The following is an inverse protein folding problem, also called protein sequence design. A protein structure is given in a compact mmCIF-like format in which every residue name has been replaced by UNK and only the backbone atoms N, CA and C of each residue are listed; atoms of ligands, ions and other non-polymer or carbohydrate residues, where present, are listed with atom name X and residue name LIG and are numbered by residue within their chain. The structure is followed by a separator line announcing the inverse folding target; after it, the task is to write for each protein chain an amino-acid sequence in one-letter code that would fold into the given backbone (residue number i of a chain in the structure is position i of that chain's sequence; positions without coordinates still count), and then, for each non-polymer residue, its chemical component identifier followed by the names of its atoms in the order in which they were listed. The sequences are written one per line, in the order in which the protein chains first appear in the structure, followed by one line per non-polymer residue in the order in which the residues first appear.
data_IF_340150170433
#
_entry.id   IF_340150170433
#
_cell.length_a   1.000
_cell.length_b   1.000
_cell.length_c   1.000
_cell.angle_alpha   90.00
_cell.angle_beta   90.00
_cell.angle_gamma   90.00
#
_symmetry.space_group_name_H-M   'P 1'
#
loop_
_entity.id
_entity.type
_entity.pdbx_description
1 polymer ?
#
# COMPACT_ATOMS: atom_id res chain seq x y z
N UNK A 1 -63.40 13.87 1.83
CA UNK A 1 -63.29 14.35 3.28
C UNK A 1 -61.72 14.61 2.92
N UNK A 2 -61.49 15.81 3.28
CA UNK A 2 -60.34 16.35 3.01
C UNK A 2 -59.36 16.76 4.66
N UNK A 3 -58.19 16.35 4.43
CA UNK A 3 -57.03 17.01 5.38
C UNK A 3 -55.44 16.96 4.64
N UNK A 4 -55.44 17.99 4.56
CA UNK A 4 -54.39 18.58 4.48
C UNK A 4 -53.47 18.87 5.99
N UNK A 5 -52.40 18.24 5.94
CA UNK A 5 -51.21 18.59 6.80
C UNK A 5 -50.57 19.50 6.40
N UNK A 6 -50.47 20.82 7.00
CA UNK A 6 -49.03 21.58 7.23
C UNK A 6 -47.77 21.00 7.74
N UNK A 7 -46.53 21.03 7.33
CA UNK A 7 -45.56 20.89 7.99
C UNK A 7 -44.75 22.04 7.67
N UNK A 8 -44.77 23.06 8.50
CA UNK A 8 -43.89 24.20 8.57
C UNK A 8 -42.92 23.72 8.42
N UNK A 9 -41.95 24.34 7.70
CA UNK A 9 -40.26 24.65 8.05
C UNK A 9 -39.82 25.24 9.06
N UNK A 10 -39.27 24.51 10.34
CA UNK A 10 -39.07 25.73 11.71
C UNK A 10 -37.49 25.97 11.46
N UNK A 11 -36.97 26.96 10.71
CA UNK A 11 -35.28 27.31 10.74
C UNK A 11 -34.74 27.70 12.18
N UNK A 12 -34.22 26.26 12.50
CA UNK A 12 -33.23 26.13 13.33
C UNK A 12 -31.56 26.55 12.74
N UNK A 13 -31.31 28.08 12.94
CA UNK A 13 -29.99 28.44 12.96
C UNK A 13 -28.98 27.90 13.98
N UNK A 14 -28.56 26.75 13.53
CA UNK A 14 -27.21 26.54 14.55
C UNK A 14 -26.20 27.58 14.70
N UNK A 15 -26.04 28.15 16.33
CA UNK A 15 -24.61 28.65 16.76
C UNK A 15 -24.07 27.78 17.84
N UNK A 16 -22.84 27.91 15.96
CA UNK A 16 -22.13 27.14 16.54
C UNK A 16 -20.73 27.78 16.57
N UNK A 17 -20.73 29.41 17.43
CA UNK A 17 -19.29 29.65 17.08
C UNK A 17 -19.20 31.03 18.24
N UNK A 18 -18.91 30.19 19.89
CA UNK A 18 -18.14 30.96 20.99
C UNK A 18 -17.74 30.69 21.90
N UNK A 19 -17.38 29.44 22.17
CA UNK A 19 -16.89 28.83 23.30
C UNK A 19 -15.08 28.54 22.76
N UNK A 20 -14.61 29.27 21.84
CA UNK A 20 -13.03 28.83 21.68
C UNK A 20 -12.06 30.53 22.06
N UNK A 21 -13.28 31.42 22.76
CA UNK A 21 -12.38 32.47 22.63
C UNK A 21 -12.09 33.19 24.54
N UNK A 22 -11.98 31.68 25.14
CA UNK A 22 -12.42 32.20 26.70
C UNK A 22 -10.90 30.99 27.83
N UNK A 23 -9.22 31.19 26.81
CA UNK A 23 -8.56 30.68 27.31
C UNK A 23 -7.51 31.86 28.03
N UNK A 24 -7.64 31.39 29.79
CA UNK A 24 -7.29 32.55 30.30
C UNK A 24 -5.60 32.43 30.72
N UNK A 25 -4.88 31.35 29.82
CA UNK A 25 -3.46 31.49 29.47
C UNK A 25 -2.78 32.12 28.54
N UNK A 26 -3.07 33.04 27.76
CA UNK A 26 -2.59 33.82 26.75
C UNK A 26 -2.16 35.00 27.33
N UNK A 27 -1.77 35.67 28.25
CA UNK A 27 -1.58 36.97 28.25
C UNK A 27 -0.33 37.49 29.22
N UNK A 28 0.87 36.86 28.05
CA UNK A 28 1.85 37.40 28.49
C UNK A 28 3.24 38.11 27.52
N UNK A 29 2.79 38.80 26.72
CA UNK A 29 3.52 39.35 25.98
C UNK A 29 3.08 41.00 25.54
N UNK A 30 3.66 41.61 27.18
CA UNK A 30 3.77 42.77 27.36
C UNK A 30 5.67 43.59 27.60
N UNK A 31 6.30 43.26 26.65
CA UNK A 31 7.35 44.29 26.26
C UNK A 31 7.45 44.95 25.16
N UNK A 32 7.20 45.92 24.88
CA UNK A 32 7.67 46.69 23.74
C UNK A 32 8.43 47.58 23.84
N UNK A 33 9.69 47.55 23.64
CA UNK A 33 10.37 48.91 23.29
C UNK A 33 10.91 48.96 21.39
N UNK A 34 10.17 50.04 20.87
CA UNK A 34 10.57 50.64 19.57
C UNK A 34 12.71 50.56 19.12
N UNK A 35 12.62 50.31 18.33
CA UNK A 35 13.54 51.01 17.11
C UNK A 35 13.88 50.07 16.08
N UNK A 36 13.49 51.10 15.19
CA UNK A 36 14.41 51.29 13.98
C UNK A 36 14.14 50.13 12.85
N UNK A 37 13.68 49.97 11.60
CA UNK A 37 13.54 50.10 10.40
C UNK A 37 14.59 48.85 9.62
N UNK A 38 13.96 48.05 8.68
CA UNK A 38 14.72 47.19 7.62
C UNK A 38 14.53 45.81 8.26
N UNK A 39 13.55 44.86 8.07
CA UNK A 39 12.85 43.94 8.43
C UNK A 39 12.40 43.73 6.62
N UNK A 40 13.23 43.68 5.62
CA UNK A 40 12.94 42.96 4.36
C UNK A 40 12.86 41.57 4.59
N UNK A 41 11.61 41.00 4.63
CA UNK A 41 11.24 39.81 4.55
C UNK A 41 11.68 39.21 3.20
N UNK A 42 12.69 38.64 3.06
CA UNK A 42 13.13 38.11 1.57
C UNK A 42 12.28 36.04 1.66
N UNK A 43 10.94 36.65 1.41
CA UNK A 43 10.95 35.21 0.65
C UNK A 43 12.18 34.96 -0.06
N UNK A 44 12.91 34.10 0.21
CA UNK A 44 13.47 33.43 -0.85
C UNK A 44 13.12 32.50 -1.44
N UNK A 45 12.68 32.62 -2.88
CA UNK A 45 12.15 32.33 -4.14
C UNK A 45 13.07 31.17 -4.21
N UNK A 46 12.81 30.02 -3.79
CA UNK A 46 12.91 29.04 -4.67
C UNK A 46 13.89 29.43 -6.52
N UNK A 47 14.39 29.67 -6.71
CA UNK A 47 14.66 29.65 -8.29
C UNK A 47 14.82 27.88 -8.53
N UNK A 48 13.44 28.38 -9.39
CA UNK A 48 12.95 26.79 -10.02
C UNK A 48 13.90 27.22 -10.95
N UNK A 49 14.74 25.88 -11.11
CA UNK A 49 15.34 25.55 -11.98
C UNK A 49 15.09 25.61 -13.75
N UNK A 50 15.66 26.03 -14.60
CA UNK A 50 14.61 26.24 -15.73
C UNK A 50 13.99 24.47 -16.53
N UNK A 51 13.08 23.78 -17.00
CA UNK A 51 13.02 22.85 -17.69
C UNK A 51 14.11 22.26 -18.36
N UNK A 52 14.77 23.08 -19.03
CA UNK A 52 15.45 23.09 -19.90
C UNK A 52 16.88 22.37 -19.31
N UNK A 53 17.16 22.60 -17.95
CA UNK A 53 18.57 21.96 -17.06
C UNK A 53 17.85 21.07 -16.44
N UNK A 54 16.42 20.68 -16.66
CA UNK A 54 16.19 19.20 -15.60
C UNK A 54 16.97 18.31 -16.56
N UNK A 55 17.08 16.80 -15.08
CA UNK A 55 17.95 15.70 -16.13
C UNK A 55 16.42 15.28 -16.75
N UNK A 56 16.42 14.24 -17.32
CA UNK A 56 15.55 13.72 -18.15
C UNK A 56 15.36 12.62 -17.17
N UNK A 57 13.99 12.38 -16.98
CA UNK A 57 13.34 11.09 -16.24
C UNK A 57 13.47 11.38 -14.85
N UNK A 58 14.19 12.46 -13.98
CA UNK A 58 13.97 12.58 -12.79
C UNK A 58 12.07 13.40 -12.13
N UNK A 59 11.53 13.44 -13.25
CA UNK A 59 10.31 13.84 -12.59
C UNK A 59 9.35 13.14 -12.65
N UNK A 60 9.70 11.79 -12.96
CA UNK A 60 8.49 10.84 -13.03
C UNK A 60 8.10 10.66 -11.96
N UNK A 61 8.60 10.18 -11.02
CA UNK A 61 8.44 10.27 -9.51
C UNK A 61 7.36 11.51 -8.73
N UNK A 62 7.61 12.35 -9.65
CA UNK A 62 7.17 14.12 -8.87
C UNK A 62 5.65 14.44 -9.73
N UNK A 63 5.58 14.03 -11.02
CA UNK A 63 4.77 14.38 -11.56
C UNK A 63 3.10 13.43 -11.50
N UNK A 64 2.63 14.25 -11.02
CA UNK A 64 1.08 13.51 -10.25
C UNK A 64 0.37 12.45 -11.36
N UNK A 65 0.53 12.77 -12.91
CA UNK A 65 -0.14 12.18 -13.80
C UNK A 65 0.41 10.99 -14.04
N UNK A 66 1.15 10.59 -13.68
CA UNK A 66 1.79 8.98 -12.89
C UNK A 66 2.03 8.68 -12.05
N UNK A 67 0.61 7.93 -11.11
CA UNK A 67 0.64 7.93 -9.81
C UNK A 67 0.78 6.20 -9.68
N UNK A 68 2.04 5.89 -9.39
CA UNK A 68 2.72 4.73 -8.39
C UNK A 68 2.20 4.31 -7.48
N UNK A 69 1.21 5.23 -7.07
CA UNK A 69 0.31 4.53 -5.20
C UNK A 69 -0.32 3.03 -5.61
N UNK A 70 0.37 2.55 -4.22
CA UNK A 70 -0.20 1.32 -4.25
C UNK A 70 -1.77 1.45 -4.51
N UNK A 71 -2.32 0.46 -5.33
CA UNK A 71 -3.53 0.48 -6.05
C UNK A 71 -4.38 -1.05 -4.82
N UNK A 72 -4.75 -1.38 -3.41
CA UNK A 72 -5.14 -2.23 -2.98
C UNK A 72 -6.21 -2.74 -4.12
N UNK A 73 -6.46 -2.56 -4.95
CA UNK A 73 -7.53 -2.90 -5.56
C UNK A 73 -6.87 -3.76 -6.77
N UNK A 74 -5.57 -3.73 -6.71
CA UNK A 74 -4.92 -4.61 -8.01
C UNK A 74 -5.14 -6.18 -7.88
N UNK A 75 -5.40 -6.85 -9.40
CA UNK A 75 -5.50 -8.31 -9.14
C UNK A 75 -4.59 -9.17 -8.69
N UNK A 76 -4.54 -10.06 -7.59
CA UNK A 76 -3.41 -10.71 -7.32
C UNK A 76 -2.46 -11.54 -8.46
N UNK A 77 -1.48 -10.73 -8.09
CA UNK A 77 -0.41 -11.44 -9.36
C UNK A 77 -0.18 -12.99 -9.47
N UNK A 78 0.38 -13.27 -10.48
CA UNK A 78 0.25 -14.72 -10.41
C UNK A 78 1.24 -15.38 -9.95
N UNK A 79 2.27 -14.95 -9.57
CA UNK A 79 3.53 -15.16 -9.02
C UNK A 79 3.34 -14.57 -7.59
N UNK A 80 2.63 -14.34 -6.82
CA UNK A 80 2.43 -14.02 -5.59
C UNK A 80 3.15 -15.38 -4.77
N UNK A 81 3.63 -15.26 -3.67
CA UNK A 81 4.18 -15.93 -2.66
C UNK A 81 2.93 -15.90 -1.39
N UNK A 82 2.03 -16.57 -1.26
CA UNK A 82 1.80 -16.41 0.23
C UNK A 82 2.80 -16.33 1.18
N UNK A 83 2.44 -16.12 2.56
CA UNK A 83 3.31 -15.27 3.81
C UNK A 83 2.50 -15.18 5.01
N UNK A 84 3.55 -14.65 6.19
CA UNK A 84 3.08 -14.37 7.11
C UNK A 84 2.19 -12.97 7.08
N UNK A 85 1.13 -12.95 7.28
CA UNK A 85 0.52 -11.43 7.96
C UNK A 85 -0.40 -11.83 6.75
N UNK A 86 -0.25 -12.38 5.69
CA UNK A 86 -1.74 -12.43 4.89
C UNK A 86 -2.89 -12.75 5.34
N UNK A 87 -4.04 -12.48 4.42
CA UNK A 87 -5.17 -13.12 4.81
C UNK A 87 -5.71 -13.62 3.64
N UNK A 88 -6.43 -14.98 4.28
CA UNK A 88 -6.76 -16.13 2.79
C UNK A 88 -8.53 -16.24 3.56
N UNK A 89 -9.14 -16.38 2.93
CA UNK A 89 -10.84 -16.56 2.68
C UNK A 89 -10.71 -17.96 1.63
N UNK A 90 -11.21 -19.08 2.53
CA UNK A 90 -11.01 -20.33 2.14
C UNK A 90 -12.71 -20.79 2.26
N UNK A 91 -13.67 -20.53 0.60
CA UNK A 91 -14.90 -20.38 0.48
C UNK A 91 -14.74 -22.13 0.21
N UNK A 92 -16.85 -22.36 0.48
CA UNK A 92 -16.61 -23.74 0.06
C UNK A 92 -18.29 -23.66 0.11
N UNK A 93 -18.76 -24.54 -1.24
CA UNK A 93 -19.67 -23.96 -2.27
C UNK A 93 -20.35 -25.20 -2.66
N UNK A 94 -21.62 -25.52 -2.56
CA UNK A 94 -22.45 -26.38 -3.17
C UNK A 94 -23.04 -27.34 -2.54
N UNK A 95 -22.99 -28.71 -2.59
CA UNK A 95 -23.89 -29.48 -1.29
C UNK A 95 -23.41 -29.20 0.52
N UNK A 96 -22.49 -28.42 0.40
CA UNK A 96 -21.91 -27.84 2.08
C UNK A 96 -21.41 -26.10 1.76
N UNK A 97 -21.79 -25.60 2.05
CA UNK A 97 -21.62 -24.34 2.68
C UNK A 97 -21.03 -23.66 4.05
N UNK A 98 -19.68 -23.18 3.48
CA UNK A 98 -18.93 -22.55 4.64
C UNK A 98 -17.85 -21.58 3.96
N UNK A 99 -17.16 -20.29 4.78
CA UNK A 99 -17.07 -19.79 4.71
C UNK A 99 -15.76 -19.11 6.06
N UNK A 100 -14.44 -19.97 5.72
CA UNK A 100 -13.40 -19.39 6.80
C UNK A 100 -12.55 -18.19 5.83
N UNK A 101 -12.35 -17.50 7.06
CA UNK A 101 -11.28 -16.70 7.38
C UNK A 101 -10.47 -16.62 8.50
N UNK A 102 -9.35 -16.53 7.87
CA UNK A 102 -7.93 -16.84 8.17
C UNK A 102 -6.43 -16.35 8.16
N UNK A 103 -5.37 -15.48 9.07
CA UNK A 103 -4.71 -15.38 8.73
C UNK A 103 -3.30 -15.84 8.90
N UNK A 104 -2.17 -15.99 8.15
CA UNK A 104 -1.48 -16.86 8.18
C UNK A 104 -0.07 -16.35 9.13
N UNK A 105 -0.40 -17.28 10.48
CA UNK A 105 0.66 -17.25 11.04
C UNK A 105 1.80 -17.19 10.74
N UNK A 106 2.55 -16.39 11.94
CA UNK A 106 4.27 -16.18 11.96
C UNK A 106 4.96 -17.83 11.42
N UNK A 107 4.50 -18.25 11.47
CA UNK A 107 4.97 -20.29 11.05
C UNK A 107 4.61 -20.59 10.03
N UNK A 108 3.93 -20.05 9.04
CA UNK A 108 3.22 -20.00 8.14
C UNK A 108 2.42 -20.62 7.55
N UNK A 109 1.34 -21.04 8.80
CA UNK A 109 0.46 -21.94 8.80
C UNK A 109 -1.30 -21.30 8.87
N UNK A 110 -2.27 -21.63 8.23
CA UNK A 110 -3.54 -21.11 8.60
C UNK A 110 -3.98 -22.64 9.52
N UNK A 111 -4.72 -22.08 10.89
CA UNK A 111 -5.40 -23.12 11.38
C UNK A 111 -6.69 -23.22 11.25
N UNK A 112 -7.23 -24.53 10.51
CA UNK A 112 -8.78 -24.82 10.13
C UNK A 112 -8.72 -25.90 11.02
N UNK A 113 -10.45 -25.61 11.71
CA UNK A 113 -11.15 -26.12 12.50
C UNK A 113 -11.20 -27.90 11.87
N UNK A 114 -10.86 -28.91 12.89
CA UNK A 114 -11.02 -30.09 12.24
C UNK A 114 -10.12 -30.65 11.05
N UNK A 115 -9.26 -30.03 10.78
CA UNK A 115 -8.16 -30.26 9.90
C UNK A 115 -6.93 -30.28 10.14
N UNK A 116 -6.86 -28.93 11.36
CA UNK A 116 -5.33 -28.80 11.77
C UNK A 116 -4.96 -27.71 10.97
N UNK A 117 -3.34 -27.59 11.47
CA UNK A 117 -2.87 -27.09 10.58
C UNK A 117 -2.16 -27.37 9.18
N UNK A 118 -2.37 -26.02 8.04
CA UNK A 118 -2.49 -26.11 7.34
C UNK A 118 -1.46 -25.07 6.74
N UNK A 119 0.02 -25.67 5.80
CA UNK A 119 1.01 -24.60 5.56
C UNK A 119 0.68 -23.49 4.37
N UNK A 120 0.60 -22.84 4.15
CA UNK A 120 0.81 -21.62 3.23
C UNK A 120 2.36 -20.89 2.06
N UNK A 121 3.06 -20.72 3.73
CA UNK A 121 3.79 -19.72 3.35
C UNK A 121 4.77 -20.39 2.14
N UNK A 122 5.15 -19.62 1.32
CA UNK A 122 5.82 -19.62 -0.17
C UNK A 122 5.39 -20.05 -1.12
N UNK A 123 4.14 -20.28 -0.99
CA UNK A 123 2.41 -20.79 -2.21
C UNK A 123 2.51 -19.93 -3.11
N UNK A 124 2.51 -20.32 -4.14
CA UNK A 124 1.49 -19.70 -5.09
C UNK A 124 -0.48 -19.56 -4.40
N UNK A 125 -0.97 -18.86 -5.02
CA UNK A 125 -2.39 -18.92 -4.54
C UNK A 125 -3.14 -20.23 -5.04
N UNK A 126 -2.59 -20.27 -6.43
CA UNK A 126 -2.75 -21.80 -7.27
C UNK A 126 -2.30 -22.96 -6.42
N UNK A 127 -1.10 -22.93 -6.17
CA UNK A 127 -0.35 -24.00 -5.27
C UNK A 127 -1.53 -23.88 -4.08
N UNK A 128 -1.75 -22.93 -2.82
CA UNK A 128 -2.30 -22.59 -2.16
C UNK A 128 -3.98 -23.61 -2.72
N UNK A 129 -4.18 -22.79 -3.35
CA UNK A 129 -5.74 -23.65 -3.58
C UNK A 129 -6.16 -25.08 -4.40
N UNK A 130 -4.74 -25.79 -4.83
CA UNK A 130 -4.49 -26.98 -4.88
C UNK A 130 -4.58 -28.00 -3.57
N UNK A 131 -3.68 -27.09 -2.83
CA UNK A 131 -3.41 -27.62 -1.07
C UNK A 131 -4.89 -27.97 -0.60
N UNK A 132 -5.22 -26.64 -0.34
CA UNK A 132 -6.47 -26.88 0.45
C UNK A 132 -7.02 -27.80 0.03
N UNK A 133 -7.80 -27.77 -1.33
CA UNK A 133 -8.58 -28.79 -2.12
C UNK A 133 -8.28 -30.43 -1.45
N UNK A 134 -7.06 -30.47 -1.70
CA UNK A 134 -6.40 -31.90 -1.15
C UNK A 134 -6.56 -32.40 0.59
N UNK A 135 -6.06 -30.72 1.15
CA UNK A 135 -6.40 -31.42 2.45
C UNK A 135 -8.12 -31.67 2.84
N UNK A 136 -9.07 -30.53 2.38
CA UNK A 136 -10.70 -30.56 2.37
C UNK A 136 -10.94 -31.94 2.33
N UNK A 137 -10.54 -32.76 1.16
CA UNK A 137 -11.02 -33.80 0.64
C UNK A 137 -10.74 -35.20 1.01
N UNK A 138 -10.38 -34.78 2.74
CA UNK A 138 -10.71 -35.48 3.85
C UNK A 138 -11.53 -35.51 4.68
N UNK A 139 -12.24 -34.22 4.38
CA UNK A 139 -13.41 -34.08 5.14
C UNK A 139 -14.58 -34.36 4.72
N UNK A 140 -14.42 -33.82 3.07
CA UNK A 140 -15.74 -33.43 2.35
C UNK A 140 -14.91 -34.69 1.70
N UNK A 141 -15.83 -35.30 1.37
CA UNK A 141 -15.61 -36.55 0.50
C UNK A 141 -16.17 -36.00 -1.51
N UNK A 142 -16.90 -35.14 -1.23
CA UNK A 142 -17.64 -34.87 -2.46
C UNK A 142 -17.09 -33.87 -2.96
N UNK A 143 -16.01 -33.12 -2.21
CA UNK A 143 -14.86 -32.59 -3.09
C UNK A 143 -14.27 -32.98 -4.30
N UNK A 144 -13.87 -33.96 -4.18
CA UNK A 144 -13.05 -35.04 -5.15
C UNK A 144 -13.48 -36.10 -5.84
N UNK A 145 -13.38 -36.06 -6.75
CA UNK A 145 -14.42 -37.09 -7.55
C UNK A 145 -14.74 -37.09 -9.61
N UNK A 146 -15.22 -37.91 -10.38
CA UNK A 146 -15.72 -37.18 -11.50
C UNK A 146 -16.99 -36.19 -11.80
N UNK A 147 -17.58 -36.26 -10.61
CA UNK A 147 -18.68 -35.06 -10.01
C UNK A 147 -18.67 -34.73 -8.97
N UNK A 148 -17.99 -33.30 -8.68
CA UNK A 148 -17.85 -33.02 -7.21
C UNK A 148 -19.30 -32.08 -7.05
N UNK A 149 -19.77 -32.39 -6.02
CA UNK A 149 -20.78 -31.57 -5.65
C UNK A 149 -20.59 -30.70 -4.89
N UNK A 150 -19.25 -30.41 -4.14
CA UNK A 150 -18.81 -29.05 -3.61
C UNK A 150 -17.66 -29.08 -4.40
N UNK A 151 -17.63 -27.26 -4.61
CA UNK A 151 -15.95 -26.99 -4.57
C UNK A 151 -15.51 -26.28 -3.65
N UNK A 152 -14.24 -25.47 -3.62
CA UNK A 152 -13.32 -24.65 -2.60
C UNK A 152 -12.53 -24.25 -3.18
N UNK A 153 -12.40 -23.11 -2.50
CA UNK A 153 -11.44 -21.95 -3.65
C UNK A 153 -10.99 -21.29 -2.07
N UNK A 154 -9.43 -21.08 -2.37
CA UNK A 154 -9.11 -20.29 -1.62
C UNK A 154 -8.67 -18.63 -2.26
N UNK A 155 -8.88 -17.47 -1.52
CA UNK A 155 -8.67 -16.11 -2.41
C UNK A 155 -7.75 -15.76 -1.15
N UNK A 156 -7.15 -14.72 -1.76
CA UNK A 156 -6.58 -13.54 -1.20
C UNK A 156 -6.87 -12.14 -0.67
N UNK A 157 -7.30 -11.87 0.50
CA UNK A 157 -7.90 -11.35 1.64
C UNK A 157 -6.80 -9.89 1.63
N UNK A 158 -6.90 -9.48 2.58
CA UNK A 158 -5.94 -8.44 2.68
C UNK A 158 -4.56 -8.88 2.67
N UNK A 159 -3.71 -7.83 2.52
CA UNK A 159 -1.91 -8.25 1.92
C UNK A 159 -1.00 -7.69 3.00
N UNK A 160 -0.28 -8.73 3.78
CA UNK A 160 0.72 -7.81 4.80
C UNK A 160 1.60 -6.78 3.97
N UNK A 161 1.72 -5.76 4.96
CA UNK A 161 2.93 -4.91 4.76
C UNK A 161 4.32 -5.28 5.14
N UNK A 162 5.00 -4.82 3.88
CA UNK A 162 6.56 -4.98 4.35
C UNK A 162 7.23 -4.13 4.65
N UNK A 163 8.60 -4.25 5.41
CA UNK A 163 9.64 -2.88 5.73
C UNK A 163 10.35 -2.99 4.82
N UNK A 164 10.67 -1.49 3.79
CA UNK A 164 11.90 -1.22 2.85
C UNK A 164 12.37 -0.36 3.20
N UNK A 165 13.74 -0.51 3.07
CA UNK A 165 14.56 0.89 3.64
C UNK A 165 15.28 0.88 2.58
N UNK A 166 14.80 2.48 1.90
CA UNK A 166 15.31 3.41 0.50
C UNK A 166 16.34 4.33 1.31
N UNK A 167 17.52 4.04 0.98
CA UNK A 167 18.89 4.27 1.25
C UNK A 167 19.57 5.70 -0.64
N UNK A 168 20.24 6.35 -0.22
CA UNK A 168 21.03 7.08 -1.29
C UNK A 168 20.91 8.57 -1.63
N UNK A 169 20.95 8.74 -2.55
CA UNK A 169 20.15 10.02 -3.22
C UNK A 169 19.17 10.05 -4.00
N UNK A 170 17.90 9.72 -2.90
CA UNK A 170 16.89 10.17 -2.87
C UNK A 170 16.13 11.20 -1.80
N UNK A 171 15.18 11.79 -2.13
CA UNK A 171 14.76 13.15 -1.69
C UNK A 171 14.35 12.75 -0.10
N UNK A 172 13.92 11.62 0.17
CA UNK A 172 13.63 11.37 1.79
C UNK A 172 14.05 9.70 1.82
N UNK A 173 15.30 9.84 2.19
CA UNK A 173 15.43 8.37 2.53
C UNK A 173 15.35 7.90 3.92
N UNK A 174 14.83 6.39 4.04
CA UNK A 174 13.91 6.35 5.21
C UNK A 174 13.86 4.43 4.86
N UNK A 175 12.93 4.24 5.68
CA UNK A 175 11.88 2.93 6.14
C UNK A 175 10.98 2.98 5.47
N UNK A 176 10.45 2.64 4.66
CA UNK A 176 8.68 2.81 4.10
C UNK A 176 8.13 1.72 4.34
N UNK A 177 7.14 1.45 4.98
CA UNK A 177 5.81 0.13 5.21
C UNK A 177 4.86 0.46 3.83
N UNK A 178 5.21 -1.03 3.04
CA UNK A 178 4.82 -1.16 1.95
C UNK A 178 4.29 -2.07 1.89
N UNK A 179 2.85 -2.40 0.97
CA UNK A 179 2.27 -3.46 0.52
C UNK A 179 3.76 -4.61 0.03
N UNK A 180 2.79 -5.98 0.62
CA UNK A 180 3.80 -6.77 -0.69
C UNK A 180 3.78 -6.74 -1.80
N UNK A 181 2.72 -6.23 -2.31
CA UNK A 181 2.66 -6.11 -3.74
C UNK A 181 3.34 -4.88 -4.60
N UNK A 182 4.26 -3.88 -3.60
CA UNK A 182 4.87 -2.98 -3.88
C UNK A 182 5.99 -3.85 -4.70
N UNK A 183 6.32 -2.69 -6.00
CA UNK A 183 7.04 -2.73 -6.31
C UNK A 183 8.52 -1.54 -6.33
N UNK A 184 9.69 -1.98 -6.68
CA UNK A 184 10.74 -0.89 -6.34
C UNK A 184 10.26 0.67 -7.27
N UNK A 185 9.47 0.94 -7.99
CA UNK A 185 8.92 1.89 -8.39
C UNK A 185 7.81 3.24 -7.30
N UNK A 186 7.01 1.90 -6.70
CA UNK A 186 6.33 2.34 -5.63
C UNK A 186 7.48 2.85 -4.27
N UNK A 187 7.93 2.11 -4.01
CA UNK A 187 9.61 2.57 -3.08
C UNK A 187 10.58 3.99 -3.27
N UNK A 188 10.55 4.06 -4.68
CA UNK A 188 11.27 5.85 -5.10
C UNK A 188 10.09 6.30 -5.25
N UNK A 189 9.03 6.61 -5.53
CA UNK A 189 7.68 7.07 -5.30
C UNK A 189 7.33 7.79 -3.89
N UNK A 190 7.45 6.20 -3.44
CA UNK A 190 7.10 7.00 -1.60
C UNK A 190 8.46 7.41 -0.98
N UNK A 191 9.66 7.46 -1.84
CA UNK A 191 10.68 8.39 -1.27
C UNK A 191 10.77 9.43 -1.69
N UNK A 192 9.82 9.60 -2.59
CA UNK A 192 10.10 11.25 -3.47
C UNK A 192 10.76 11.19 -4.39
N UNK A 193 11.40 10.29 -4.94
CA UNK A 193 12.42 9.67 -6.17
C UNK A 193 13.90 9.75 -6.22
N UNK A 194 14.31 10.21 -7.44
CA UNK A 194 15.97 10.22 -7.39
C UNK A 194 16.43 11.58 -7.16
N UNK A 195 17.22 11.98 -6.10
CA UNK A 195 17.03 13.24 -6.60
C UNK A 195 18.39 13.77 -7.42
N UNK A 196 18.32 15.56 -8.08
CA UNK A 196 19.16 15.70 -9.47
C UNK A 196 20.96 15.00 -8.99
N UNK A 197 21.71 14.69 -8.17
CA UNK A 197 22.62 14.06 -8.26
C UNK A 197 22.61 12.99 -8.27
N UNK A 198 21.45 12.12 -8.16
CA UNK A 198 21.08 10.38 -8.07
C UNK A 198 21.29 10.08 -9.18
N UNK A 199 21.66 8.97 -9.57
CA UNK A 199 21.47 7.81 -10.45
C UNK A 199 20.32 7.10 -10.57
N UNK A 200 19.65 7.30 -11.79
CA UNK A 200 18.71 6.16 -12.42
C UNK A 200 19.48 4.74 -12.81
N UNK A 201 20.14 4.83 -13.49
CA UNK A 201 21.11 3.80 -14.08
C UNK A 201 21.33 2.54 -13.10
N UNK A 202 21.73 2.83 -12.11
CA UNK A 202 22.31 2.10 -10.68
C UNK A 202 21.26 2.34 -9.66
N UNK A 203 20.49 1.40 -9.65
CA UNK A 203 19.33 1.32 -8.04
C UNK A 203 19.96 -0.28 -8.07
N UNK A 204 20.32 -0.44 -7.36
CA UNK A 204 20.86 -1.55 -6.32
C UNK A 204 19.79 -1.90 -5.23
N UNK A 205 18.99 -3.30 -5.78
CA UNK A 205 18.21 -4.06 -4.88
C UNK A 205 18.90 -4.78 -4.16
N UNK A 206 18.59 -4.80 -2.51
CA UNK A 206 19.60 -5.46 -1.60
C UNK A 206 18.74 -6.39 -0.99
N UNK A 207 19.03 -7.33 -0.29
CA UNK A 207 18.49 -8.25 0.03
C UNK A 207 19.47 -9.12 1.23
N UNK A 208 19.44 -9.57 2.61
CA UNK A 208 20.18 -9.97 3.30
C UNK A 208 21.78 -9.53 3.31
N UNK A 209 21.90 -8.29 2.92
CA UNK A 209 22.97 -7.72 3.04
C UNK A 209 23.97 -8.45 1.28
N UNK A 210 23.10 -8.83 0.35
CA UNK A 210 23.72 -9.27 -1.08
C UNK A 210 22.67 -8.54 -1.83
N UNK A 211 23.56 -8.26 -2.99
CA UNK A 211 22.94 -7.60 -4.12
C UNK A 211 21.90 -8.64 -4.92
N UNK A 212 20.56 -8.45 -4.93
CA UNK A 212 19.67 -9.06 -6.14
C UNK A 212 19.20 -8.65 -7.24
N UNK A 213 19.39 -7.48 -7.54
CA UNK A 213 19.24 -6.77 -8.91
C UNK A 213 19.63 -5.63 -8.75
N UNK A 214 19.90 -4.99 -10.07
CA UNK A 214 20.84 -3.62 -10.08
C UNK A 214 19.04 -3.16 -11.96
N UNK A 215 19.20 -2.02 -11.42
CA UNK A 215 17.98 -1.57 -12.38
C UNK A 215 18.32 -0.32 -12.81
N UNK A 216 18.33 -0.39 -14.15
CA UNK A 216 18.40 1.31 -15.41
C UNK A 216 17.17 1.19 -15.38
N UNK A 217 16.67 2.33 -14.66
CA UNK A 217 15.10 3.28 -14.95
C UNK A 217 15.21 3.64 -16.86
N UNK A 218 16.16 3.55 -16.97
CA UNK A 218 16.19 4.33 -18.53
C UNK A 218 15.48 3.19 -19.36
N UNK A 219 16.20 1.89 -19.00
CA UNK A 219 15.63 0.89 -20.12
C UNK A 219 13.88 0.78 -19.69
N UNK A 220 13.49 0.87 -18.51
CA UNK A 220 12.11 0.76 -18.68
C UNK A 220 11.38 2.13 -19.26
N UNK A 221 11.85 3.53 -19.21
CA UNK A 221 11.33 4.73 -19.99
C UNK A 221 11.59 4.57 -21.35
N UNK A 222 12.40 4.06 -22.12
CA UNK A 222 13.01 3.97 -23.39
C UNK A 222 12.33 3.02 -24.29
N UNK A 223 12.26 1.76 -23.30
CA UNK A 223 12.14 0.33 -24.17
C UNK A 223 10.84 -0.68 -23.12
N UNK A 224 10.19 0.15 -22.47
CA UNK A 224 8.83 -0.28 -21.75
C UNK A 224 9.74 -1.60 -21.35
N UNK A 225 10.73 -2.03 -20.70
CA UNK A 225 11.03 -3.24 -20.41
C UNK A 225 10.38 -3.51 -18.62
N UNK A 226 9.24 -3.70 -18.52
CA UNK A 226 8.41 -3.77 -17.24
C UNK A 226 9.47 -4.99 -16.20
N UNK A 227 10.21 -5.62 -16.97
CA UNK A 227 11.07 -7.08 -16.27
C UNK A 227 11.36 -6.43 -14.92
N UNK A 228 11.74 -5.15 -15.37
CA UNK A 228 13.23 -4.71 -14.32
C UNK A 228 12.10 -3.92 -12.98
N UNK A 229 10.87 -4.10 -13.45
CA UNK A 229 9.76 -3.43 -12.17
C UNK A 229 10.27 -4.45 -11.05
N UNK A 230 11.12 -5.05 -10.43
CA UNK A 230 11.23 -5.79 -9.07
C UNK A 230 10.40 -5.73 -7.65
N UNK A 231 9.42 -6.53 -8.10
CA UNK A 231 8.48 -6.80 -7.01
C UNK A 231 9.75 -6.75 -5.29
N UNK A 232 9.61 -6.10 -4.74
CA UNK A 232 9.90 -6.32 -2.92
C UNK A 232 9.45 -7.39 -2.46
N UNK A 233 10.05 -7.91 -1.59
CA UNK A 233 10.20 -8.99 -0.59
C UNK A 233 10.94 -8.24 0.91
N UNK A 234 10.66 -8.76 2.18
CA UNK A 234 11.32 -8.99 2.95
C UNK A 234 12.69 -10.21 3.17
#
# INVERSE_FOLDING_TARGET
FDRRSDWQTDGGEFEYMDELNNNPYMSMDMFASDSLGFGRSSKSRKKSVPDSLRKFGHNIFVDRELTFEPNENLATPANYQLGPGDEVFIDIWGANEDSIHEEISPDGNIFVEQLGPIYLNGLTVKEANEKVRRVFARKYADVMGEAPLSDIRLTLGQIRTISVNVMGEVHTPGTYRLSAFASLFHALYSAGGVTDIGSLRNIRVMRDGKEVASVDLYEYLFDGKTADDIRLKE
#
